data_IF_698664946560
#
_entry.id   IF_698664946560
#
_cell.length_a   1.000
_cell.length_b   1.000
_cell.length_c   1.000
_cell.angle_alpha   90.00
_cell.angle_beta   90.00
_cell.angle_gamma   90.00
#
_symmetry.space_group_name_H-M   'P 1'
#
loop_
_entity.id
_entity.type
_entity.pdbx_description
1 polymer ?
#
# COMPACT_ATOMS: atom_id res chain seq x y z
N UNK A 1 33.62 23.19 -15.93
CA UNK A 1 32.90 23.62 -16.08
C UNK A 1 31.91 22.62 -15.69
N UNK A 2 31.34 21.92 -16.26
CA UNK A 2 30.59 20.26 -16.50
C UNK A 2 30.47 19.58 -15.38
N UNK A 3 31.83 19.77 -14.73
CA UNK A 3 31.73 18.38 -13.43
C UNK A 3 31.58 19.23 -12.21
N UNK A 4 31.86 20.24 -12.10
CA UNK A 4 31.44 21.05 -11.22
C UNK A 4 29.83 21.66 -10.71
N UNK A 5 29.07 21.32 -12.04
CA UNK A 5 27.82 21.50 -12.18
C UNK A 5 26.82 20.07 -11.54
N UNK A 6 27.47 19.14 -11.95
CA UNK A 6 26.95 17.66 -11.77
C UNK A 6 27.32 17.47 -10.01
N UNK A 7 28.15 18.22 -9.54
CA UNK A 7 28.30 18.04 -8.32
C UNK A 7 27.38 18.73 -7.60
N UNK A 8 27.28 19.89 -7.80
CA UNK A 8 26.14 21.17 -6.99
C UNK A 8 24.63 20.29 -6.95
N UNK A 9 24.42 19.55 -8.54
CA UNK A 9 23.05 18.99 -8.58
C UNK A 9 22.80 17.87 -7.71
N UNK A 10 23.96 17.00 -7.54
CA UNK A 10 23.58 16.28 -6.96
C UNK A 10 24.01 15.92 -5.31
N UNK A 11 24.41 17.03 -4.58
CA UNK A 11 24.53 17.82 -3.36
C UNK A 11 23.09 18.56 -3.12
N UNK A 12 22.41 18.94 -4.18
CA UNK A 12 21.12 19.26 -3.90
C UNK A 12 20.12 18.46 -3.84
N UNK A 13 20.03 17.61 -4.47
CA UNK A 13 19.29 16.41 -4.62
C UNK A 13 19.50 15.33 -3.27
N UNK A 14 21.01 15.47 -2.90
CA UNK A 14 21.27 14.32 -1.54
C UNK A 14 20.52 15.70 -0.20
N UNK A 15 20.86 16.78 -0.27
CA UNK A 15 20.45 17.42 0.67
C UNK A 15 18.71 17.36 0.65
N UNK A 16 18.00 17.55 -0.35
CA UNK A 16 16.74 17.47 -0.60
C UNK A 16 16.41 16.24 0.53
N UNK A 17 16.47 14.80 -0.18
CA UNK A 17 16.74 13.54 0.55
C UNK A 17 16.58 13.67 2.08
N UNK A 18 18.02 14.55 2.91
CA UNK A 18 18.35 14.18 3.89
C UNK A 18 17.32 14.68 4.47
N UNK A 19 16.78 16.01 4.26
CA UNK A 19 15.64 16.88 5.16
C UNK A 19 14.79 16.15 4.94
N UNK A 20 14.12 15.38 4.25
CA UNK A 20 13.10 14.46 4.36
C UNK A 20 13.41 13.11 5.21
N UNK A 21 14.53 12.79 5.57
CA UNK A 21 15.16 11.57 6.76
C UNK A 21 14.94 12.03 8.31
N UNK A 22 14.36 13.33 8.52
CA UNK A 22 14.19 13.46 9.94
C UNK A 22 13.17 13.18 11.18
N UNK A 23 13.43 12.15 11.97
CA UNK A 23 12.40 11.79 12.73
C UNK A 23 11.84 12.76 13.34
N UNK A 24 10.06 12.34 12.78
CA UNK A 24 8.79 12.97 13.00
C UNK A 24 7.75 12.10 14.28
N UNK A 25 7.60 12.99 14.68
CA UNK A 25 6.58 12.70 15.63
C UNK A 25 5.39 11.62 15.58
N UNK A 26 4.30 10.86 16.17
CA UNK A 26 3.87 9.69 15.98
C UNK A 26 2.43 10.02 15.68
N UNK A 27 2.07 10.54 13.99
CA UNK A 27 0.66 10.72 14.18
C UNK A 27 0.56 9.72 13.05
N UNK A 28 -0.68 9.43 12.95
CA UNK A 28 -1.62 8.43 11.87
C UNK A 28 -1.17 8.72 10.64
N UNK A 29 -0.83 7.87 9.32
CA UNK A 29 -0.35 8.02 8.28
C UNK A 29 -1.39 6.58 7.27
N UNK A 30 -0.70 7.05 6.32
CA UNK A 30 -1.66 5.78 5.52
C UNK A 30 -0.20 5.10 4.83
N UNK A 31 0.15 3.65 4.90
CA UNK A 31 1.28 2.93 3.92
C UNK A 31 1.09 3.35 2.51
N UNK A 32 1.81 3.33 1.75
CA UNK A 32 2.01 2.99 0.45
C UNK A 32 1.43 1.95 -0.27
N UNK A 33 0.08 2.06 -0.63
CA UNK A 33 -0.60 0.80 -1.17
C UNK A 33 0.07 0.49 -2.57
N UNK A 34 -0.21 -1.09 -2.81
CA UNK A 34 0.12 -1.88 -3.95
C UNK A 34 -1.12 -1.41 -4.86
N UNK A 35 -0.82 -1.00 -6.12
CA UNK A 35 -1.95 -0.32 -7.02
C UNK A 35 -1.62 -0.99 -8.24
N UNK A 36 -2.45 -1.39 -8.77
CA UNK A 36 -2.43 -2.08 -10.14
C UNK A 36 -1.78 -3.79 -10.08
N UNK A 37 -2.10 -5.00 -10.78
CA UNK A 37 -1.68 -6.14 -10.78
C UNK A 37 0.14 -6.79 -11.31
N UNK A 38 0.19 -5.52 -12.18
CA UNK A 38 1.80 -5.81 -12.70
C UNK A 38 2.52 -5.63 -11.61
N UNK A 39 2.12 -4.51 -10.56
CA UNK A 39 3.57 -4.03 -9.37
C UNK A 39 3.01 -5.10 -8.92
N UNK A 40 1.85 -5.82 -8.36
CA UNK A 40 1.17 -6.71 -7.09
C UNK A 40 1.94 -7.94 -7.41
N UNK A 41 2.15 -8.48 -8.89
CA UNK A 41 2.89 -9.52 -9.15
C UNK A 41 4.12 -9.94 -9.26
N UNK A 42 4.83 -8.59 -9.06
CA UNK A 42 6.54 -8.47 -8.90
C UNK A 42 6.49 -8.00 -7.12
N UNK A 43 5.33 -8.42 -6.11
CA UNK A 43 5.93 -7.74 -4.81
C UNK A 43 5.59 -6.53 -4.87
N UNK A 44 4.74 -5.74 -5.55
CA UNK A 44 4.74 -3.96 -5.07
C UNK A 44 5.78 -3.30 -5.76
N UNK A 45 7.07 -4.03 -6.68
CA UNK A 45 7.80 -3.19 -7.08
C UNK A 45 7.24 -2.46 -8.23
N UNK A 46 6.97 -1.07 -8.46
CA UNK A 46 6.47 -0.19 -9.62
C UNK A 46 7.57 0.94 -9.75
N UNK A 47 8.22 1.24 -8.80
CA UNK A 47 8.25 2.81 -9.33
C UNK A 47 9.75 3.03 -9.85
N UNK A 48 10.58 2.33 -10.47
CA UNK A 48 11.44 2.27 -11.51
C UNK A 48 11.01 1.62 -12.90
N UNK A 49 10.27 1.06 -12.71
CA UNK A 49 9.14 -0.29 -14.12
C UNK A 49 8.26 0.26 -14.39
N UNK A 50 7.28 1.24 -13.87
CA UNK A 50 5.61 2.01 -13.95
C UNK A 50 5.95 2.85 -15.41
N UNK A 51 5.93 2.33 -16.34
CA UNK A 51 6.03 3.46 -17.50
C UNK A 51 4.57 3.68 -18.16
N UNK A 52 3.82 3.05 -18.03
CA UNK A 52 1.92 3.26 -18.33
C UNK A 52 1.11 4.25 -17.80
N UNK A 53 -0.10 4.32 -17.83
CA UNK A 53 -0.76 5.18 -16.98
C UNK A 53 -0.51 5.21 -15.32
N UNK A 54 -0.66 3.98 -14.99
CA UNK A 54 -0.23 3.70 -13.30
C UNK A 54 0.91 4.32 -12.99
N UNK A 55 1.81 4.72 -13.74
CA UNK A 55 3.09 5.84 -13.50
C UNK A 55 2.40 7.10 -12.72
N UNK A 56 1.31 7.49 -12.79
CA UNK A 56 0.62 8.72 -12.18
C UNK A 56 0.32 8.31 -10.84
N UNK A 57 0.80 6.99 -10.43
CA UNK A 57 0.31 6.53 -9.15
C UNK A 57 1.77 6.63 -8.62
N UNK A 58 2.31 5.74 -9.52
CA UNK A 58 3.52 4.76 -9.07
C UNK A 58 5.05 6.04 -8.93
N UNK A 59 5.23 6.67 -10.11
CA UNK A 59 6.12 7.60 -9.88
C UNK A 59 5.46 8.67 -11.42
N UNK A 60 5.51 9.50 -11.03
CA UNK A 60 5.15 10.80 -12.46
C UNK A 60 6.54 10.52 -13.34
N UNK A 61 7.33 10.46 -13.46
CA UNK A 61 8.99 10.34 -14.25
C UNK A 61 8.63 9.32 -14.92
N UNK A 62 8.16 8.25 -14.98
CA UNK A 62 7.75 7.48 -15.79
C UNK A 62 6.98 7.30 -16.86
N UNK A 63 6.03 8.10 -16.68
CA UNK A 63 5.20 8.86 -17.96
C UNK A 63 5.59 9.09 -19.10
N UNK A 64 7.03 10.15 -19.15
CA UNK A 64 7.83 10.31 -20.49
C UNK A 64 8.79 9.50 -20.86
N UNK A 65 9.11 7.90 -19.76
CA UNK A 65 9.57 7.10 -20.32
C UNK A 65 9.54 6.46 -21.36
N UNK A 66 8.46 6.00 -22.17
CA UNK A 66 7.75 5.16 -23.17
C UNK A 66 6.55 5.88 -24.32
N UNK A 67 6.49 6.56 -25.23
CA UNK A 67 6.05 7.05 -26.48
C UNK A 67 4.74 6.07 -26.48
N UNK A 68 3.96 5.74 -25.02
CA UNK A 68 2.71 4.94 -25.58
C UNK A 68 1.92 5.76 -25.02
N UNK A 69 0.62 5.63 -25.78
CA UNK A 69 -1.09 6.33 -24.89
C UNK A 69 -1.51 5.21 -24.36
N UNK A 70 -1.86 4.82 -23.06
CA UNK A 70 -2.26 4.21 -22.30
C UNK A 70 -3.59 4.72 -21.37
N UNK A 71 -4.89 3.87 -21.66
CA UNK A 71 -6.21 3.91 -20.91
C UNK A 71 -5.86 2.86 -20.20
N UNK A 72 -6.26 2.77 -18.45
CA UNK A 72 -6.39 2.22 -18.12
C UNK A 72 -7.35 2.02 -16.93
N UNK A 73 -8.24 1.06 -16.54
CA UNK A 73 -9.12 0.30 -15.04
C UNK A 73 -8.45 -0.49 -14.51
N UNK A 74 -8.28 -0.34 -13.40
CA UNK A 74 -7.61 -1.16 -12.66
C UNK A 74 -8.78 -1.60 -11.02
N UNK A 75 -8.43 -2.69 -10.56
CA UNK A 75 -8.86 -2.69 -9.15
C UNK A 75 -8.17 -3.85 -8.53
N UNK A 76 -8.28 -3.69 -7.40
CA UNK A 76 -6.94 -4.21 -6.37
C UNK A 76 -7.71 -4.63 -4.83
N UNK A 77 -7.77 -5.13 -4.18
CA UNK A 77 -7.73 -5.74 -2.42
C UNK A 77 -6.63 -6.02 -2.04
N UNK A 78 -6.73 -6.07 -0.65
CA UNK A 78 -5.54 -6.82 0.43
C UNK A 78 -5.65 -7.02 1.47
N UNK A 79 -5.83 -7.65 2.56
CA UNK A 79 -6.51 -8.19 3.78
C UNK A 79 -5.54 -9.00 4.17
N UNK A 80 -5.12 -8.43 5.43
CA UNK A 80 -3.85 -9.07 6.59
C UNK A 80 -4.68 -9.14 7.40
N UNK A 81 -4.09 -10.43 8.21
CA UNK A 81 -4.73 -11.29 9.17
C UNK A 81 -3.38 -11.24 10.61
N UNK A 82 -3.16 -10.59 11.32
CA UNK A 82 -1.72 -10.30 11.53
C UNK A 82 -2.34 -11.02 13.23
N UNK A 83 -1.14 -12.23 13.36
CA UNK A 83 -1.03 -12.88 14.46
C UNK A 83 -2.34 -13.85 14.74
N UNK A 84 -3.29 -13.73 13.73
CA UNK A 84 -4.52 -14.87 13.70
C UNK A 84 -5.68 -14.62 14.61
N UNK A 85 -5.66 -12.88 14.61
CA UNK A 85 -6.59 -12.57 15.56
C UNK A 85 -8.02 -12.82 14.65
N UNK A 86 -8.21 -13.11 13.91
CA UNK A 86 -9.97 -13.21 13.13
C UNK A 86 -10.54 -14.89 13.99
N UNK A 87 -9.60 -15.94 13.78
CA UNK A 87 -9.62 -17.11 14.03
C UNK A 87 -9.99 -17.01 15.77
N UNK A 88 -9.25 -16.04 16.50
CA UNK A 88 -9.42 -15.73 17.88
C UNK A 88 -10.26 -14.78 18.24
N UNK A 89 -10.58 -14.21 17.44
CA UNK A 89 -12.29 -13.68 17.53
C UNK A 89 -13.36 -14.79 17.35
N UNK A 90 -12.91 -15.59 16.27
CA UNK A 90 -13.79 -16.59 16.28
C UNK A 90 -14.32 -17.11 17.73
N UNK A 91 -13.33 -17.85 17.96
CA UNK A 91 -13.46 -18.52 19.34
C UNK A 91 -14.01 -18.18 20.43
N UNK A 92 -13.75 -16.63 20.43
CA UNK A 92 -14.73 -15.86 21.43
C UNK A 92 -15.80 -15.90 20.98
N UNK A 93 -16.58 -15.79 19.93
CA UNK A 93 -17.80 -15.40 19.46
C UNK A 93 -18.38 -17.03 19.95
N UNK A 94 -18.08 -18.07 19.49
CA UNK A 94 -18.14 -19.80 19.80
C UNK A 94 -17.61 -19.72 21.30
N UNK A 95 -17.88 -18.63 22.22
CA UNK A 95 -17.41 -18.97 23.44
C UNK A 95 -18.78 -19.24 24.03
N UNK A 96 -19.53 -20.37 24.62
CA UNK A 96 -20.48 -20.02 25.82
C UNK A 96 -20.36 -19.02 27.00
N UNK A 97 -21.40 -17.76 27.39
CA UNK A 97 -21.00 -17.29 28.25
C UNK A 97 -21.72 -17.59 29.67
N UNK A 98 -22.68 -18.56 29.20
CA UNK A 98 -23.18 -19.74 30.59
C UNK A 98 -22.49 -20.38 30.99
N UNK A 99 -21.18 -20.77 30.52
CA UNK A 99 -20.14 -22.44 30.90
C UNK A 99 -19.59 -21.51 32.75
N UNK A 100 -20.14 -22.55 32.97
CA UNK A 100 -19.98 -22.86 34.98
C UNK A 100 -18.38 -22.53 35.34
N UNK A 101 -18.18 -21.49 35.79
CA UNK A 101 -17.02 -21.61 36.97
C UNK A 101 -16.29 -22.56 37.12
N UNK A 102 -15.48 -23.25 36.25
CA UNK A 102 -14.53 -24.68 36.07
C UNK A 102 -13.16 -24.51 36.17
N UNK A 103 -12.12 -24.58 36.18
CA UNK A 103 -10.64 -24.48 35.82
C UNK A 103 -10.48 -24.52 34.60
N UNK A 104 -11.26 -25.41 33.73
CA UNK A 104 -11.20 -26.15 31.83
C UNK A 104 -11.78 -24.54 31.29
N UNK A 105 -12.97 -24.33 31.80
CA UNK A 105 -13.63 -22.98 31.59
C UNK A 105 -12.67 -22.17 31.36
N UNK A 106 -12.45 -21.68 32.51
CA UNK A 106 -11.53 -20.14 33.09
C UNK A 106 -10.07 -20.61 32.18
N UNK A 107 -9.41 -21.78 32.15
CA UNK A 107 -8.21 -22.23 31.23
C UNK A 107 -8.42 -21.65 29.44
N UNK A 108 -9.67 -22.21 29.11
CA UNK A 108 -9.90 -22.01 27.74
C UNK A 108 -9.82 -20.44 27.41
N UNK A 109 -11.19 -19.90 28.24
CA UNK A 109 -10.96 -18.07 28.21
C UNK A 109 -10.04 -17.62 28.31
N UNK A 110 -8.79 -17.71 29.32
CA UNK A 110 -7.74 -17.29 29.50
C UNK A 110 -6.99 -17.02 28.18
N UNK A 111 -6.95 -18.72 27.50
CA UNK A 111 -6.26 -19.11 26.39
C UNK A 111 -6.88 -17.91 25.11
N UNK A 112 -8.09 -17.55 24.93
CA UNK A 112 -8.36 -17.12 23.77
C UNK A 112 -8.34 -15.41 24.43
N UNK A 113 -8.43 -14.94 25.66
CA UNK A 113 -7.82 -13.64 25.66
C UNK A 113 -6.66 -13.43 25.57
N UNK A 114 -5.57 -14.24 25.55
CA UNK A 114 -4.22 -14.19 25.74
C UNK A 114 -3.61 -14.14 24.03
N UNK A 115 -4.54 -15.19 23.39
CA UNK A 115 -4.31 -14.79 21.68
C UNK A 115 -4.81 -13.45 20.83
N UNK A 116 -5.72 -13.19 21.71
CA UNK A 116 -6.38 -11.42 21.19
C UNK A 116 -5.25 -10.57 21.67
N UNK A 117 -4.89 -10.98 23.07
CA UNK A 117 -3.98 -9.85 23.96
C UNK A 117 -2.76 -9.77 22.95
N UNK A 118 -2.19 -10.35 22.44
CA UNK A 118 -0.83 -10.56 21.66
C UNK A 118 -0.48 -9.49 21.10
N UNK A 119 0.54 -8.82 21.30
CA UNK A 119 0.65 -7.15 21.11
C UNK A 119 0.99 -7.12 19.76
N UNK A 120 0.50 -6.67 18.97
CA UNK A 120 0.31 -6.33 17.32
C UNK A 120 -0.41 -7.24 16.71
N UNK A 121 -0.95 -7.99 17.40
CA UNK A 121 -2.72 -8.53 16.79
C UNK A 121 -3.82 -7.54 15.87
N UNK A 122 -3.81 -7.58 15.01
CA UNK A 122 -4.56 -6.80 13.93
C UNK A 122 -5.31 -6.93 12.99
N UNK A 123 -5.98 -6.91 12.32
CA UNK A 123 -6.56 -6.96 10.78
C UNK A 123 -6.52 -5.50 10.32
N UNK A 124 -5.97 -5.83 9.09
CA UNK A 124 -5.96 -4.27 8.24
C UNK A 124 -6.22 -4.72 6.70
N UNK A 125 -6.93 -4.15 6.37
CA UNK A 125 -7.15 -3.94 4.88
C UNK A 125 -7.24 -2.72 4.07
N UNK A 126 -6.61 -3.18 2.57
CA UNK A 126 -6.63 -2.03 1.76
C UNK A 126 -7.09 -2.41 0.74
N UNK A 127 -7.62 -1.14 -0.16
CA UNK A 127 -8.08 -1.55 -1.68
C UNK A 127 -7.83 -0.42 -2.59
N UNK A 128 -7.73 -0.51 -3.74
CA UNK A 128 -7.75 0.14 -5.00
C UNK A 128 -8.52 -0.08 -5.61
N UNK A 129 -9.11 1.10 -6.86
CA UNK A 129 -9.69 1.00 -7.79
C UNK A 129 -9.39 2.27 -8.64
N UNK A 130 -9.74 2.31 -10.07
CA UNK A 130 -9.58 3.58 -11.00
C UNK A 130 -9.38 3.92 -12.60
N UNK A 131 -9.45 4.76 -12.58
CA UNK A 131 -9.34 5.16 -14.19
C UNK A 131 -7.69 5.77 -14.18
N UNK A 132 -6.94 5.40 -15.23
CA UNK A 132 -5.53 6.15 -15.55
C UNK A 132 -5.72 6.32 -17.05
N UNK A 133 -5.05 7.46 -17.36
CA UNK A 133 -4.92 7.41 -18.58
C UNK A 133 -3.57 8.37 -18.76
N UNK A 134 -2.51 8.18 -19.96
CA UNK A 134 -1.68 8.64 -20.26
C UNK A 134 -1.46 8.84 -21.80
N UNK A 135 -0.65 10.51 -22.34
CA UNK A 135 -0.47 10.63 -23.24
C UNK A 135 0.99 11.49 -23.44
N UNK A 136 1.57 11.17 -24.33
CA UNK A 136 2.60 11.37 -24.51
C UNK A 136 3.15 13.02 -26.19
N UNK A 137 3.69 13.66 -26.15
CA UNK A 137 4.13 14.54 -27.30
C UNK A 137 5.77 14.78 -26.88
N UNK A 138 6.08 14.04 -27.98
CA UNK A 138 7.84 14.50 -27.77
C UNK A 138 8.23 13.33 -26.64
N UNK A 139 9.14 14.40 -25.86
CA UNK A 139 9.61 14.17 -24.70
C UNK A 139 8.55 14.58 -23.48
N UNK A 140 7.47 15.55 -23.50
CA UNK A 140 6.51 15.46 -22.51
C UNK A 140 5.56 14.35 -22.61
N UNK A 141 5.42 14.32 -21.24
CA UNK A 141 3.81 13.37 -21.56
C UNK A 141 3.24 13.96 -20.06
N UNK A 142 1.78 13.85 -20.62
CA UNK A 142 0.85 13.80 -19.63
C UNK A 142 -0.07 12.80 -19.24
N UNK A 143 -0.34 12.69 -17.81
CA UNK A 143 -1.17 11.72 -17.17
C UNK A 143 -2.03 12.27 -16.35
N UNK A 144 -3.43 11.44 -16.30
CA UNK A 144 -4.44 12.02 -15.42
C UNK A 144 -5.31 10.31 -14.85
N UNK A 145 -5.66 10.79 -13.57
CA UNK A 145 -6.14 9.59 -12.93
C UNK A 145 -7.42 10.04 -11.81
N UNK A 146 -8.72 9.35 -12.14
CA UNK A 146 -9.65 9.46 -11.44
C UNK A 146 -9.82 8.19 -10.67
N UNK A 147 -9.34 8.00 -9.47
CA UNK A 147 -8.64 6.75 -8.24
C UNK A 147 -9.39 7.01 -7.06
N UNK A 148 -9.30 5.55 -5.89
CA UNK A 148 -9.69 5.71 -5.04
C UNK A 148 -8.69 4.81 -4.41
N UNK A 149 -8.58 5.20 -2.94
CA UNK A 149 -7.50 4.27 -2.62
C UNK A 149 -8.07 4.21 -1.02
N UNK A 150 -8.15 3.17 -0.60
CA UNK A 150 -9.13 2.99 1.05
C UNK A 150 -7.81 2.11 1.44
N UNK A 151 -7.51 2.42 2.66
CA UNK A 151 -7.11 1.96 3.87
C UNK A 151 -7.92 1.63 5.22
N UNK A 152 -7.85 0.79 6.10
CA UNK A 152 -8.61 0.59 7.26
C UNK A 152 -8.04 -0.57 8.07
N UNK A 153 -7.99 -0.79 8.92
CA UNK A 153 -7.51 -1.34 10.35
C UNK A 153 -8.08 -1.34 11.80
N UNK A 154 -8.10 -2.98 12.13
CA UNK A 154 -8.63 -2.93 13.34
C UNK A 154 -7.85 -3.65 14.62
N UNK A 155 -7.81 -3.10 15.73
CA UNK A 155 -6.87 -3.47 16.42
C UNK A 155 -7.45 -3.49 18.29
N UNK A 156 -6.93 -3.80 19.09
CA UNK A 156 -7.58 -3.97 20.34
C UNK A 156 -7.26 -2.41 21.05
N UNK A 157 -8.51 -2.09 21.50
CA UNK A 157 -8.42 -0.69 21.91
C UNK A 157 -8.44 -1.08 24.11
N UNK A 158 -9.27 -1.82 24.01
CA UNK A 158 -9.38 -2.43 25.40
C UNK A 158 -8.83 -4.31 25.39
N UNK A 159 -7.95 -4.29 26.12
CA UNK A 159 -7.59 -5.90 26.23
C UNK A 159 -9.16 -6.65 26.98
N UNK A 160 -9.01 -7.75 26.16
CA UNK A 160 -10.10 -8.63 26.65
C UNK A 160 -9.64 -9.52 27.89
N UNK A 161 -10.33 -8.80 29.14
CA UNK A 161 -10.29 -9.51 30.64
C UNK A 161 -11.30 -10.94 30.73
N UNK A 162 -11.02 -11.89 31.36
CA UNK A 162 -11.79 -13.00 31.76
C UNK A 162 -12.22 -12.57 33.30
N UNK A 163 -13.06 -12.83 33.28
CA UNK A 163 -14.15 -12.22 34.80
C UNK A 163 -15.07 -13.77 35.02
N UNK A 164 -15.34 -13.32 36.68
CA UNK A 164 -16.06 -14.48 36.92
C UNK A 164 -17.26 -13.81 37.57
N UNK A 165 -18.94 -13.89 36.55
CA UNK A 165 -19.84 -13.28 37.39
C UNK A 165 -20.96 -14.33 37.58
N UNK A 166 -21.37 -14.59 38.91
CA UNK A 166 -22.50 -15.27 39.12
C UNK A 166 -21.95 -16.73 38.94
N UNK A 167 -21.09 -16.55 38.99
CA UNK A 167 -20.42 -18.31 38.86
C UNK A 167 -19.98 -18.96 37.24
N UNK A 168 -20.31 -18.18 36.42
CA UNK A 168 -19.55 -17.94 34.88
C UNK A 168 -18.74 -17.31 34.64
N UNK A 169 -18.05 -18.09 33.52
CA UNK A 169 -16.86 -17.11 33.15
C UNK A 169 -17.38 -16.67 32.03
N UNK A 170 -16.75 -15.32 31.72
CA UNK A 170 -16.95 -14.36 31.06
C UNK A 170 -15.86 -13.76 30.57
N UNK A 171 -16.16 -13.56 29.09
CA UNK A 171 -15.05 -12.32 28.33
C UNK A 171 -15.23 -11.32 27.78
N UNK A 172 -14.27 -10.49 28.08
CA UNK A 172 -15.19 -8.88 27.98
C UNK A 172 -13.86 -7.85 27.40
N UNK A 173 -13.75 -7.43 26.32
CA UNK A 173 -12.78 -6.35 25.51
C UNK A 173 -13.19 -5.37 24.60
N UNK A 174 -12.58 -4.80 23.78
CA UNK A 174 -13.31 -4.10 22.53
C UNK A 174 -12.24 -3.84 21.92
N UNK A 175 -12.47 -3.27 20.66
CA UNK A 175 -11.92 -3.25 19.22
C UNK A 175 -11.95 -2.02 19.01
N UNK A 176 -10.97 -0.77 18.54
CA UNK A 176 -11.16 0.21 17.54
C UNK A 176 -11.24 -0.14 16.34
N UNK A 177 -11.77 0.38 15.33
CA UNK A 177 -11.76 0.55 13.71
C UNK A 177 -11.22 2.23 12.93
N UNK A 178 -10.43 2.22 12.57
CA UNK A 178 -9.67 3.07 12.07
C UNK A 178 -10.06 2.72 10.54
N UNK A 179 -10.24 3.55 9.45
CA UNK A 179 -10.22 3.74 8.15
C UNK A 179 -10.25 5.23 7.32
N UNK A 180 -9.33 5.42 6.60
CA UNK A 180 -9.06 6.42 4.94
C UNK A 180 -9.58 5.60 3.73
N UNK A 181 -10.77 6.55 2.94
CA UNK A 181 -11.03 6.44 1.88
C UNK A 181 -10.81 7.98 1.38
N UNK A 182 -9.35 7.95 0.21
CA UNK A 182 -8.84 8.37 -0.56
C UNK A 182 -8.87 8.58 -1.62
N UNK A 183 -10.42 9.73 -2.39
CA UNK A 183 -10.87 9.31 -3.62
C UNK A 183 -10.10 10.75 -4.17
N UNK A 184 -9.01 10.78 -5.05
CA UNK A 184 -8.10 11.36 -5.80
C UNK A 184 -8.63 11.80 -7.23
N UNK A 185 -8.39 12.88 -7.77
CA UNK A 185 -8.63 13.18 -8.71
C UNK A 185 -7.30 14.03 -8.96
N UNK A 186 -6.11 13.30 -10.02
CA UNK A 186 -4.52 13.68 -10.19
C UNK A 186 -4.60 13.67 -11.64
N UNK A 187 -3.41 15.16 -11.69
CA UNK A 187 -3.26 15.53 -12.88
C UNK A 187 -1.63 15.11 -12.77
N UNK A 188 -0.71 14.74 -13.80
CA UNK A 188 0.72 14.65 -13.87
C UNK A 188 1.13 15.02 -15.09
N UNK A 189 2.55 15.12 -15.14
CA UNK A 189 3.37 16.00 -16.11
C UNK A 189 4.81 15.40 -15.94
N UNK A 190 5.62 15.27 -17.17
CA UNK A 190 6.78 14.47 -17.03
C UNK A 190 7.48 14.92 -17.91
N UNK A 191 8.99 14.94 -18.29
CA UNK A 191 9.67 15.63 -18.92
C UNK A 191 11.04 14.68 -18.98
N UNK A 192 11.51 14.08 -20.45
CA UNK A 192 12.59 13.53 -20.65
C UNK A 192 13.37 14.18 -21.53
N UNK A 193 15.02 14.07 -20.80
CA UNK A 193 15.93 14.70 -20.90
C UNK A 193 17.16 13.77 -21.65
N UNK A 194 17.42 14.29 -22.51
CA UNK A 194 19.11 13.64 -23.05
C UNK A 194 18.60 12.30 -23.27
N UNK A 195 17.77 11.73 -24.59
CA UNK A 195 17.08 10.75 -25.05
C UNK A 195 16.45 9.37 -23.96
N UNK A 196 15.64 10.12 -23.21
CA UNK A 196 14.87 9.08 -21.64
C UNK A 196 16.26 8.86 -20.85
N UNK A 197 17.71 9.65 -20.75
CA UNK A 197 18.47 8.93 -19.47
C UNK A 197 18.01 9.68 -18.64
N UNK A 198 17.18 10.75 -18.41
CA UNK A 198 16.84 11.04 -17.15
C UNK A 198 15.23 11.71 -17.64
N UNK A 199 14.14 11.37 -16.53
CA UNK A 199 13.03 11.46 -16.82
C UNK A 199 12.94 12.42 -14.97
N UNK A 200 12.13 13.22 -15.16
CA UNK A 200 11.31 14.16 -14.06
C UNK A 200 10.18 14.46 -14.40
N UNK A 201 9.17 13.89 -13.15
CA UNK A 201 7.68 14.46 -13.06
C UNK A 201 7.36 14.75 -12.18
N UNK A 202 6.03 15.25 -11.85
CA UNK A 202 4.86 15.74 -10.78
C UNK A 202 3.36 15.57 -11.47
N UNK A 203 3.14 14.93 -9.86
CA UNK A 203 1.55 14.87 -9.92
C UNK A 203 1.07 15.96 -8.46
N UNK A 204 -0.11 16.78 -9.37
CA UNK A 204 -1.10 17.46 -8.12
C UNK A 204 -2.34 16.65 -8.00
N UNK A 205 -2.56 17.13 -6.63
CA UNK A 205 -4.00 16.02 -6.71
C UNK A 205 -5.04 16.53 -5.89
N UNK A 206 -6.13 16.48 -5.96
CA UNK A 206 -7.23 16.94 -5.27
C UNK A 206 -7.74 15.40 -4.75
N UNK A 207 -7.58 15.53 -3.09
CA UNK A 207 -8.18 14.57 -2.83
C UNK A 207 -9.32 14.96 -1.57
N UNK A 208 -10.59 13.85 -2.08
CA UNK A 208 -11.42 13.69 -1.25
C UNK A 208 -11.81 12.55 -0.32
N UNK A 209 -10.99 12.74 1.36
CA UNK A 209 -10.34 11.93 2.22
C UNK A 209 -12.09 12.17 3.05
N UNK A 210 -12.75 10.32 3.18
CA UNK A 210 -13.45 9.71 4.24
C UNK A 210 -13.09 8.97 5.27
N UNK A 211 -12.71 9.66 6.57
CA UNK A 211 -12.23 8.63 7.71
C UNK A 211 -13.26 8.66 8.11
N UNK A 212 -12.95 7.32 9.46
CA UNK A 212 -13.70 6.82 9.42
C UNK A 212 -13.08 6.28 11.03
N UNK A 213 -14.04 6.18 12.24
CA UNK A 213 -13.16 5.50 13.27
C UNK A 213 -14.16 5.02 13.86
N UNK A 214 -14.38 4.10 14.71
CA UNK A 214 -15.88 3.02 15.68
C UNK A 214 -14.87 2.33 16.51
N UNK A 215 -15.54 1.54 17.67
CA UNK A 215 -15.46 0.84 18.07
C UNK A 215 -16.01 -0.45 18.31
N UNK A 216 -15.48 -1.64 18.44
CA UNK A 216 -16.39 -2.69 18.53
C UNK A 216 -16.35 -3.39 20.11
N UNK A 217 -17.43 -3.66 20.91
CA UNK A 217 -17.54 -4.65 21.86
C UNK A 217 -17.27 -5.96 21.88
N UNK A 218 -16.26 -6.79 22.38
CA UNK A 218 -15.73 -8.10 21.93
C UNK A 218 -16.35 -8.59 23.77
N UNK A 219 -17.32 -9.43 23.15
CA UNK A 219 -17.63 -10.74 24.19
C UNK A 219 -18.18 -11.85 23.67
N UNK A 220 -17.63 -12.62 25.01
CA UNK A 220 -17.78 -14.16 24.88
C UNK A 220 -19.52 -14.73 24.04
N UNK A 221 -19.61 -15.04 23.40
CA UNK A 221 -20.66 -15.74 22.83
C UNK A 221 -22.12 -14.81 21.76
N UNK A 222 -21.44 -13.48 21.39
CA UNK A 222 -21.69 -12.74 20.56
C UNK A 222 -20.80 -12.38 19.15
N UNK A 223 -21.51 -12.04 18.70
CA UNK A 223 -20.73 -12.28 16.78
C UNK A 223 -20.51 -10.85 16.69
N UNK A 224 -19.40 -10.70 16.16
CA UNK A 224 -18.34 -9.32 15.98
C UNK A 224 -18.61 -9.01 14.63
N UNK A 225 -19.12 -8.05 13.95
CA UNK A 225 -19.45 -7.73 12.91
C UNK A 225 -18.72 -6.09 12.92
N UNK A 226 -17.21 -6.28 12.24
CA UNK A 226 -16.29 -5.30 12.37
C UNK A 226 -16.86 -3.99 10.99
N UNK A 227 -17.27 -4.67 10.24
CA UNK A 227 -17.98 -3.95 9.32
C UNK A 227 -19.00 -2.61 9.66
N UNK A 228 -19.58 -3.06 10.34
CA UNK A 228 -20.60 -2.01 11.13
C UNK A 228 -19.65 -1.12 12.36
N UNK A 229 -18.85 -1.66 12.76
CA UNK A 229 -18.15 -0.67 13.45
C UNK A 229 -17.35 0.43 13.59
N UNK A 230 -17.23 0.67 11.77
CA UNK A 230 -16.63 2.01 11.45
C UNK A 230 -17.15 3.23 11.56
N UNK A 231 -18.51 3.45 11.90
CA UNK A 231 -19.31 4.63 12.25
C UNK A 231 -19.15 5.08 10.77
N UNK A 232 -20.14 6.73 10.89
CA UNK A 232 -19.84 7.75 9.56
C UNK A 232 -19.19 8.21 9.80
N UNK A 233 -18.55 8.20 8.26
CA UNK A 233 -17.22 9.12 8.20
C UNK A 233 -17.08 10.48 8.27
N UNK A 234 -16.53 11.10 8.58
CA UNK A 234 -16.04 12.46 8.55
C UNK A 234 -15.42 12.74 6.77
N UNK A 235 -15.50 13.52 6.23
CA UNK A 235 -15.88 13.81 4.52
C UNK A 235 -14.86 15.32 4.64
N UNK A 236 -13.45 15.26 4.14
CA UNK A 236 -13.08 16.66 3.95
C UNK A 236 -12.33 16.66 2.43
N UNK A 237 -11.61 18.01 1.95
CA UNK A 237 -10.95 17.71 1.03
C UNK A 237 -9.51 18.66 1.29
N UNK A 238 -8.24 17.73 0.72
CA UNK A 238 -7.29 18.16 0.67
C UNK A 238 -6.68 18.74 -0.68
N UNK A 239 -5.20 18.73 -0.75
CA UNK A 239 -4.55 18.85 -1.54
C UNK A 239 -2.87 18.02 -1.68
N UNK A 240 -2.69 17.58 -2.57
CA UNK A 240 -1.71 16.16 -2.48
C UNK A 240 -0.63 16.65 -3.71
N UNK A 241 0.71 16.63 -3.13
CA UNK A 241 2.03 16.55 -4.58
C UNK A 241 3.26 16.04 -4.44
N UNK A 242 2.97 14.97 -5.39
CA UNK A 242 4.25 13.93 -5.24
C UNK A 242 5.28 14.30 -6.92
N UNK A 243 6.31 14.29 -6.43
CA UNK A 243 7.63 14.09 -7.64
C UNK A 243 8.20 13.06 -7.47
N UNK A 244 8.47 12.61 -8.81
CA UNK A 244 9.53 11.96 -8.97
C UNK A 244 10.55 11.72 -10.28
N UNK A 245 11.53 11.09 -10.13
CA UNK A 245 12.63 11.18 -11.16
C UNK A 245 12.63 9.48 -11.64
N UNK A 246 13.40 9.41 -12.37
CA UNK A 246 13.81 7.83 -13.23
C UNK A 246 15.33 8.41 -13.82
N UNK A 247 16.15 7.50 -13.65
CA UNK A 247 17.41 7.71 -14.08
C UNK A 247 17.66 6.48 -15.15
N UNK A 248 18.14 6.62 -15.92
CA UNK A 248 18.67 5.50 -17.05
C UNK A 248 19.23 5.52 -17.68
N UNK A 249 20.86 4.93 -17.05
CA UNK A 249 22.73 4.93 -17.59
C UNK A 249 22.60 4.13 -18.75
N UNK A 250 22.16 3.19 -19.12
CA UNK A 250 21.73 1.54 -19.82
C UNK A 250 20.37 1.19 -20.23
N UNK A 251 20.39 0.85 -21.56
CA UNK A 251 18.90 0.10 -22.16
C UNK A 251 18.90 -1.02 -21.33
N UNK A 252 19.82 -1.11 -20.27
CA UNK A 252 19.20 -2.52 -19.05
C UNK A 252 19.18 -2.20 -18.22
N UNK A 253 19.49 -0.81 -17.63
CA UNK A 253 19.63 -0.20 -16.62
C UNK A 253 18.62 0.68 -15.82
N UNK A 254 17.85 1.35 -14.91
CA UNK A 254 16.61 1.96 -14.29
C UNK A 254 17.14 2.01 -13.20
N UNK A 255 16.72 3.37 -12.62
CA UNK A 255 16.72 3.49 -11.01
C UNK A 255 15.65 4.94 -11.04
N UNK A 256 14.46 4.61 -9.57
CA UNK A 256 13.17 5.32 -9.71
C UNK A 256 13.38 5.82 -8.30
N UNK A 257 12.98 7.18 -8.00
CA UNK A 257 12.82 7.56 -6.74
C UNK A 257 11.64 8.37 -6.63
N UNK A 258 10.64 8.48 -6.41
CA UNK A 258 9.43 8.90 -6.00
C UNK A 258 9.09 9.61 -4.28
N UNK A 259 8.76 10.50 -4.29
CA UNK A 259 8.28 11.42 -2.78
C UNK A 259 6.81 11.52 -3.14
N UNK A 260 5.78 11.18 -2.34
CA UNK A 260 4.50 11.26 -2.46
C UNK A 260 3.99 12.42 -1.12
N UNK A 261 2.93 13.14 -1.66
CA UNK A 261 2.06 13.57 -0.34
C UNK A 261 3.20 14.80 0.02
N UNK A 262 4.38 15.69 -0.28
CA UNK A 262 5.32 16.33 0.17
C UNK A 262 4.51 17.34 0.84
N UNK A 263 3.33 18.05 0.40
CA UNK A 263 2.62 18.92 1.14
C UNK A 263 1.40 18.30 2.61
N UNK A 264 2.09 17.18 3.10
CA UNK A 264 1.25 16.47 3.66
C UNK A 264 -0.35 17.05 3.76
N UNK A 265 -0.94 16.48 2.86
CA UNK A 265 -2.56 16.28 2.58
C UNK A 265 -3.43 15.84 4.37
N UNK A 266 -4.04 16.80 4.71
CA UNK A 266 -4.71 16.53 6.02
C UNK A 266 -6.17 16.64 5.58
N UNK A 267 -6.86 15.65 6.69
CA UNK A 267 -8.39 15.17 6.95
C UNK A 267 -8.73 15.28 8.18
N UNK A 268 -9.86 15.92 8.24
CA UNK A 268 -10.67 15.99 9.58
C UNK A 268 -11.21 13.98 9.82
N UNK A 269 -10.88 13.98 11.40
CA UNK A 269 -10.96 12.74 11.90
C UNK A 269 -12.75 12.56 12.74
N UNK A 270 -13.09 12.04 12.20
CA UNK A 270 -14.34 11.48 13.51
C UNK A 270 -13.93 11.78 14.82
N UNK A 271 -14.71 12.70 15.74
CA UNK A 271 -14.49 12.64 17.14
C UNK A 271 -13.30 13.95 17.12
N UNK A 272 -12.92 14.61 16.10
CA UNK A 272 -12.11 15.68 16.09
C UNK A 272 -10.94 14.70 15.89
N UNK A 273 -10.09 16.12 15.98
CA UNK A 273 -8.54 15.98 15.34
C UNK A 273 -8.50 15.72 13.98
N UNK A 274 -7.12 15.31 13.34
CA UNK A 274 -6.62 15.75 12.06
C UNK A 274 -5.81 13.85 11.94
N UNK A 275 -6.27 13.30 10.67
CA UNK A 275 -5.92 12.52 9.76
C UNK A 275 -4.77 13.25 8.84
N UNK A 276 -3.36 12.81 8.76
CA UNK A 276 -2.27 13.39 7.87
C UNK A 276 -1.88 12.39 6.93
N UNK A 277 -1.55 12.85 5.95
CA UNK A 277 -0.68 11.67 4.90
C UNK A 277 0.47 12.52 5.35
N UNK A 278 1.72 11.83 5.19
CA UNK A 278 3.01 11.88 5.88
C UNK A 278 3.71 12.08 4.48
N UNK A 279 4.83 12.51 4.33
CA UNK A 279 5.56 12.60 2.61
C UNK A 279 6.15 10.89 3.22
N UNK A 280 6.17 10.12 1.49
CA UNK A 280 6.56 9.03 1.82
C UNK A 280 7.61 8.97 0.60
N UNK A 281 8.93 8.54 0.73
CA UNK A 281 10.05 8.10 -0.28
C UNK A 281 10.38 7.06 -0.66
N UNK A 282 10.00 6.36 -1.72
CA UNK A 282 10.42 5.38 -1.96
C UNK A 282 11.64 5.03 -3.51
N UNK A 283 12.40 4.52 -3.15
CA UNK A 283 13.34 3.85 -4.26
C UNK A 283 13.50 2.68 -4.63
N UNK A 284 13.45 2.61 -6.41
CA UNK A 284 13.41 1.48 -7.01
C UNK A 284 14.96 1.43 -7.84
N UNK A 285 14.77 0.22 -8.64
CA UNK A 285 15.82 -0.09 -9.44
C UNK A 285 15.02 -1.69 -10.38
N UNK A 286 15.46 -1.19 -11.46
CA UNK A 286 14.96 -2.53 -12.07
C UNK A 286 16.10 -2.85 -13.66
N UNK A 287 16.35 -3.71 -13.78
CA UNK A 287 17.15 -4.79 -14.30
C UNK A 287 16.97 -5.17 -15.23
N UNK A 288 17.08 -5.20 -16.67
CA UNK A 288 16.76 -5.67 -18.11
C UNK A 288 18.01 -6.51 -18.81
N UNK A 289 18.15 -8.20 -18.18
CA UNK A 289 19.29 -8.53 -18.44
C UNK A 289 19.02 -8.85 -20.26
N UNK A 290 18.08 -9.27 -20.43
CA UNK A 290 17.39 -9.01 -21.76
C UNK A 290 16.12 -8.51 -22.39
N UNK A 291 16.13 -7.81 -23.04
CA UNK A 291 14.70 -7.31 -23.80
C UNK A 291 13.18 -7.95 -22.89
N UNK A 292 13.31 -9.56 -22.97
CA UNK A 292 12.20 -10.12 -22.41
C UNK A 292 11.97 -10.22 -20.96
N UNK A 293 13.43 -10.15 -20.17
CA UNK A 293 13.18 -10.04 -18.94
C UNK A 293 13.88 -8.82 -17.96
N UNK A 294 12.62 -8.50 -16.83
CA UNK A 294 12.63 -7.31 -16.19
C UNK A 294 12.91 -7.88 -14.69
N UNK A 295 13.80 -7.62 -14.20
CA UNK A 295 14.38 -7.76 -12.37
C UNK A 295 14.08 -6.15 -11.60
N UNK A 296 13.64 -6.48 -10.50
CA UNK A 296 13.47 -5.54 -9.95
C UNK A 296 13.71 -5.11 -8.46
N UNK A 297 13.69 -4.11 -7.73
CA UNK A 297 13.55 -3.85 -6.74
C UNK A 297 13.61 -2.69 -5.84
N UNK A 298 12.07 -2.20 -4.88
CA UNK A 298 12.37 -1.58 -4.56
C UNK A 298 12.37 -1.41 -2.64
N UNK A 299 12.02 0.17 -2.42
CA UNK A 299 12.68 0.11 -0.72
C UNK A 299 11.77 1.19 -0.34
N UNK A 300 11.09 1.15 0.45
CA UNK A 300 10.79 2.55 1.27
C UNK A 300 11.90 3.21 2.01
N UNK A 301 11.84 4.30 1.37
CA UNK A 301 13.23 4.94 1.98
C UNK A 301 12.71 5.60 3.52
N UNK A 302 11.48 5.76 4.00
CA UNK A 302 10.74 5.88 4.58
C UNK A 302 9.93 5.15 5.93
N UNK A 303 10.34 5.26 6.80
CA UNK A 303 9.07 4.59 8.24
C UNK A 303 7.85 5.34 8.46
N UNK A 304 6.57 4.20 7.75
CA UNK A 304 5.23 5.31 7.23
C UNK A 304 4.62 5.05 9.01
N UNK A 305 3.69 5.49 9.21
CA UNK A 305 3.26 5.32 10.29
C UNK A 305 1.93 4.64 9.64
N UNK A 306 0.99 3.61 10.14
CA UNK A 306 -0.35 3.04 9.91
C UNK A 306 -1.44 3.74 10.36
N UNK A 307 -2.42 3.50 9.99
CA UNK A 307 -4.06 3.33 10.95
C UNK A 307 -3.83 3.04 12.26
N UNK A 308 -3.06 2.02 12.35
CA UNK A 308 -3.04 0.93 13.75
C UNK A 308 -1.86 1.21 14.24
N UNK A 309 -2.17 2.19 15.86
CA UNK A 309 -1.01 2.52 16.40
C UNK A 309 0.23 1.74 16.46
N UNK A 310 1.02 1.97 16.80
CA UNK A 310 2.18 1.41 16.88
C UNK A 310 2.67 0.41 15.92
N UNK A 311 1.71 0.38 14.98
CA UNK A 311 2.69 -0.80 13.96
C UNK A 311 2.73 0.32 12.86
N UNK A 312 4.29 0.24 12.23
CA UNK A 312 5.09 1.02 11.05
C UNK A 312 5.29 0.22 10.25
N UNK A 313 5.38 0.39 8.98
CA UNK A 313 5.57 -0.21 7.45
C UNK A 313 6.82 0.79 7.19
N UNK A 314 7.51 -0.30 6.39
CA UNK A 314 8.64 0.34 5.58
C UNK A 314 9.20 -1.06 4.50
N UNK A 315 8.35 -1.16 3.80
CA UNK A 315 8.51 -2.05 2.31
C UNK A 315 9.61 -2.24 1.70
N UNK A 316 10.56 -3.30 1.53
CA UNK A 316 11.27 -4.15 0.78
C UNK A 316 10.53 -5.16 -0.25
N UNK A 317 10.64 -4.39 -2.03
CA UNK A 317 9.69 -5.27 -2.72
C UNK A 317 11.04 -5.88 -3.36
N UNK A 318 10.81 -7.20 -4.08
CA UNK A 318 11.47 -7.89 -4.91
C UNK A 318 10.53 -9.05 -6.34
N UNK A 319 10.73 -8.19 -7.50
CA UNK A 319 10.13 -8.77 -8.34
C UNK A 319 10.90 -9.11 -9.61
N UNK A 320 10.10 -10.32 -10.67
CA UNK A 320 10.68 -10.36 -11.62
C UNK A 320 9.77 -10.48 -12.65
N UNK A 321 9.61 -10.30 -14.06
CA UNK A 321 8.43 -10.69 -15.13
C UNK A 321 9.57 -10.90 -16.38
N UNK A 322 9.00 -11.75 -16.73
CA UNK A 322 9.27 -12.54 -17.85
C UNK A 322 8.05 -12.89 -19.34
N UNK A 323 8.53 -11.60 -20.13
CA UNK A 323 7.91 -11.71 -21.41
C UNK A 323 7.72 -12.64 -22.44
N UNK A 324 7.15 -13.35 -23.53
CA UNK A 324 6.91 -14.23 -24.19
C UNK A 324 6.31 -14.34 -25.32
N UNK A 325 6.39 -14.39 -26.39
CA UNK A 325 5.68 -14.67 -27.44
C UNK A 325 5.76 -12.86 -27.80
N UNK A 326 6.38 -12.20 -28.21
CA UNK A 326 6.13 -10.99 -28.84
C UNK A 326 5.57 -9.69 -27.55
N UNK A 327 5.71 -10.31 -26.22
CA UNK A 327 5.24 -9.61 -25.41
C UNK A 327 3.60 -10.10 -25.35
N UNK A 328 2.71 -10.81 -26.03
CA UNK A 328 1.45 -11.59 -26.42
C UNK A 328 1.10 -11.97 -24.32
N UNK A 329 2.12 -12.87 -23.87
CA UNK A 329 2.11 -13.26 -22.46
C UNK A 329 3.23 -12.46 -21.89
N UNK A 330 2.69 -11.96 -20.36
CA UNK A 330 3.81 -11.60 -19.05
C UNK A 330 3.37 -12.94 -17.94
N UNK A 331 4.70 -13.59 -18.02
CA UNK A 331 4.31 -14.11 -16.23
C UNK A 331 5.31 -13.35 -15.18
N UNK A 332 4.89 -13.24 -13.85
CA UNK A 332 5.43 -12.15 -12.67
C UNK A 332 5.56 -13.23 -11.54
N UNK A 333 6.62 -13.08 -11.15
CA UNK A 333 6.99 -13.38 -9.34
C UNK A 333 7.54 -12.70 -9.00
N UNK A 334 6.98 -12.48 -7.45
CA UNK A 334 7.52 -11.70 -6.56
C UNK A 334 7.61 -11.69 -5.39
N UNK A 335 8.19 -11.21 -4.28
CA UNK A 335 7.56 -11.23 -3.14
C UNK A 335 7.89 -9.93 -2.26
N UNK A 336 7.38 -9.53 -0.94
CA UNK A 336 7.90 -8.45 -0.22
C UNK A 336 7.58 -8.94 1.44
N UNK A 337 8.28 -7.58 2.22
CA UNK A 337 8.16 -8.11 3.74
C UNK A 337 8.52 -6.65 3.88
N UNK A 338 7.92 -6.36 4.92
CA UNK A 338 7.58 -5.34 6.03
C UNK A 338 9.21 -5.41 6.84
N UNK A 339 9.92 -4.60 6.66
CA UNK A 339 11.31 -4.83 7.60
C UNK A 339 11.28 -3.76 8.95
N UNK A 340 10.27 -3.44 9.30
CA UNK A 340 10.10 -2.82 10.80
C UNK A 340 8.74 -3.75 10.85
N UNK A 341 8.27 -5.21 11.37
CA UNK A 341 8.00 -6.30 11.38
C UNK A 341 9.22 -7.28 11.18
N UNK A 342 9.83 -7.61 12.12
CA UNK A 342 11.09 -8.76 12.44
C UNK A 342 10.56 -9.91 12.30
N UNK A 343 9.26 -10.83 12.91
CA UNK A 343 8.85 -11.85 12.83
C UNK A 343 7.95 -12.38 11.61
N UNK A 344 8.20 -11.86 10.41
CA UNK A 344 7.05 -11.57 9.17
C UNK A 344 8.02 -11.88 8.21
N UNK A 345 8.02 -12.98 7.73
CA UNK A 345 8.27 -13.56 6.66
C UNK A 345 8.14 -12.91 5.13
N UNK A 346 8.71 -13.07 3.98
CA UNK A 346 8.24 -12.57 2.80
C UNK A 346 7.02 -12.72 2.54
N UNK A 347 6.31 -12.44 1.73
CA UNK A 347 4.92 -12.60 1.37
C UNK A 347 5.00 -12.58 -0.16
N UNK A 348 5.10 -14.36 -1.06
CA UNK A 348 5.03 -14.37 -1.99
C UNK A 348 4.44 -13.86 -2.73
N UNK A 349 4.39 -13.45 -4.23
CA UNK A 349 3.17 -13.00 -5.39
C UNK A 349 3.78 -13.62 -6.78
N UNK A 350 2.34 -13.66 -7.34
CA UNK A 350 2.60 -13.76 -8.95
C UNK A 350 1.44 -13.14 -9.30
N UNK A 351 2.09 -12.83 -10.55
CA UNK A 351 0.76 -12.64 -11.75
C UNK A 351 0.54 -13.01 -12.93
N UNK A 352 0.08 -12.88 -14.07
CA UNK A 352 -0.10 -12.91 -15.71
C UNK A 352 -0.46 -11.77 -16.29
N UNK A 353 -0.26 -11.24 -17.28
CA UNK A 353 -0.58 -10.60 -18.57
C UNK A 353 -0.37 -11.19 -20.01
N UNK A 354 -1.98 -10.63 -20.45
CA UNK A 354 -2.26 -11.22 -21.53
C UNK A 354 -2.36 -9.69 -22.74
N UNK A 355 -1.55 -9.33 -23.50
CA UNK A 355 -1.96 -8.72 -24.85
C UNK A 355 -2.69 -9.00 -26.07
N UNK A 356 -3.25 -8.45 -26.04
CA UNK A 356 -3.89 -8.55 -27.65
C UNK A 356 -3.47 -7.21 -28.49
N UNK A 357 -3.30 -6.99 -29.30
CA UNK A 357 -3.39 -6.17 -30.07
C UNK A 357 -2.73 -4.79 -29.13
N UNK A 358 -4.13 -3.66 -29.46
CA UNK A 358 -3.81 -2.54 -28.48
C UNK A 358 -4.33 -3.21 -26.55
N UNK A 359 -5.21 -4.37 -26.41
CA UNK A 359 -5.87 -4.67 -25.32
C UNK A 359 -4.94 -5.70 -24.79
N UNK A 360 -4.59 -4.87 -23.33
CA UNK A 360 -4.17 -6.53 -21.81
C UNK A 360 -4.99 -6.48 -21.44
N UNK A 361 -4.66 -7.18 -20.61
CA UNK A 361 -5.80 -8.26 -19.57
C UNK A 361 -4.34 -8.33 -18.32
N UNK A 362 -4.22 -7.95 -16.94
CA UNK A 362 -3.68 -8.36 -16.57
C UNK A 362 -4.29 -8.90 -14.66
N UNK A 363 -3.98 -9.74 -14.59
CA UNK A 363 -4.13 -10.50 -13.19
C UNK A 363 -3.01 -10.39 -12.03
N UNK A 364 -2.61 -9.98 -10.77
CA UNK A 364 -1.59 -10.54 -9.69
C UNK A 364 -2.17 -10.30 -8.31
N UNK A 365 -1.25 -11.28 -7.60
CA UNK A 365 -2.06 -11.52 -6.15
C UNK A 365 -1.13 -12.59 -5.11
N UNK A 366 -1.42 -12.42 -4.34
CA UNK A 366 -0.07 -13.02 -2.97
C UNK A 366 -0.64 -13.62 -2.43
N UNK A 367 -0.62 -14.55 -1.34
CA UNK A 367 -0.93 -15.05 0.13
C UNK A 367 0.45 -14.96 0.94
N UNK A 368 -0.21 -14.39 2.17
CA UNK A 368 0.85 -14.68 3.23
C UNK A 368 0.64 -16.29 4.07
N UNK A 369 1.49 -16.80 4.47
CA UNK A 369 1.22 -17.97 4.73
C UNK A 369 1.38 -17.56 6.23
N UNK A 370 1.82 -17.32 6.62
CA UNK A 370 1.80 -16.58 8.49
C UNK A 370 0.96 -16.26 9.15
N UNK A 371 0.65 -14.97 8.31
CA UNK A 371 -0.28 -13.80 8.38
C UNK A 371 -2.02 -14.07 7.99
N UNK A 372 -2.13 -15.26 7.21
CA UNK A 372 -3.61 -15.44 6.49
C UNK A 372 -3.63 -14.38 5.94
N UNK A 373 -2.35 -13.36 5.12
CA UNK A 373 -3.14 -12.21 3.86
C UNK A 373 -3.11 -12.67 2.93
N UNK A 374 -4.43 -12.28 2.32
CA UNK A 374 -4.71 -12.45 1.05
C UNK A 374 -4.51 -11.11 0.08
N UNK A 375 -3.80 -10.75 -1.20
CA UNK A 375 -3.82 -9.84 -1.98
C UNK A 375 -4.28 -10.08 -3.34
N UNK A 376 -5.17 -9.56 -4.06
CA UNK A 376 -5.28 -9.44 -5.42
C UNK A 376 -5.78 -8.23 -5.99
N UNK A 377 -5.62 -8.40 -7.93
CA UNK A 377 -5.53 -7.22 -8.12
C UNK A 377 -5.83 -7.70 -9.81
N UNK A 378 -6.83 -6.77 -10.18
CA UNK A 378 -6.94 -6.82 -11.89
C UNK A 378 -6.60 -5.22 -12.81
N UNK A 379 -6.47 -5.60 -13.87
CA UNK A 379 -7.05 -4.60 -15.06
C UNK A 379 -6.92 -4.54 -16.54
N UNK A 380 -7.45 -3.94 -16.63
CA UNK A 380 -7.86 -3.66 -18.82
C UNK A 380 -7.28 -2.58 -18.90
N UNK A 381 -6.43 -3.02 -20.27
CA UNK A 381 -6.02 -1.49 -20.40
C UNK A 381 -5.91 -1.45 -21.99
N UNK A 382 -5.99 -0.28 -22.82
CA UNK A 382 -5.89 0.14 -24.24
C UNK A 382 -4.22 1.03 -24.22
N UNK A 383 -3.19 0.20 -24.97
CA UNK A 383 -2.39 0.80 -25.07
C UNK A 383 -2.05 0.22 -26.53
N UNK A 384 -1.77 2.20 -26.74
CA UNK A 384 -1.06 2.37 -28.64
C UNK A 384 0.17 3.11 -29.00
#
# INVERSE_FOLDING_TARGET
MRIAQRRRTLLVIVNLIAAFLTPQEDSNAVEFAIVGPRAMGMGGAGVATTTDALATYWNPAGLAMTQTVDIRLQGGVQGIDRLGIHDSIKDLEDFNPNDPDTAANQAKAQNIADRINRPGATISTSGSAGLYVKGHLGEHALGFNVSDVATGGAFLSTPVGVTNTGGQVTLAGAMATRGLEARQLAFSYAYAFNDKMLSLGITAKVIQGAAYSGTANLQGGNDLKLSDSFGKATISTSYGIDIGAVYRPSSWLRFGIVAKDLNQPTFDAPGGGELKLRPQVRGGMAVNPYSSLTLTADVDATSNTTLVPGVKSQVLSLGAEQTVLTEFLSFRVGAFKNMKDAGTPFTPTAGIGVRIFALRFDVGGGYDFREKGALASGSLSLTF
#
